data_IF_395455926301
#
_entry.id   IF_395455926301
#
_cell.length_a   1.000
_cell.length_b   1.000
_cell.length_c   1.000
_cell.angle_alpha   90.00
_cell.angle_beta   90.00
_cell.angle_gamma   90.00
#
_symmetry.space_group_name_H-M   'P 1'
#
loop_
_entity.id
_entity.type
_entity.pdbx_description
1 polymer ?
#
# COMPACT_ATOMS: atom_id res chain seq x y z
N UNK A 1 38.07 -34.78 -3.96
CA UNK A 1 37.87 -34.14 -4.85
C UNK A 1 37.31 -32.83 -4.42
N UNK A 2 38.06 -32.04 -4.13
CA UNK A 2 37.61 -31.11 -3.66
C UNK A 2 39.02 -29.62 -4.34
N UNK A 3 38.96 -29.65 -5.61
CA UNK A 3 39.51 -28.54 -6.16
C UNK A 3 38.89 -28.02 -7.42
N UNK A 4 37.73 -27.79 -7.69
CA UNK A 4 36.96 -27.23 -8.66
C UNK A 4 35.87 -26.41 -8.77
N UNK A 5 35.88 -25.60 -6.83
CA UNK A 5 34.75 -24.76 -6.83
C UNK A 5 35.18 -23.46 -6.60
N UNK A 6 36.19 -22.97 -7.30
CA UNK A 6 36.87 -21.37 -6.96
C UNK A 6 37.43 -20.78 -8.32
N UNK A 7 37.32 -21.59 -9.10
CA UNK A 7 37.91 -21.05 -10.70
C UNK A 7 36.26 -20.32 -11.21
N UNK A 8 35.39 -19.87 -10.77
CA UNK A 8 34.39 -19.23 -11.40
C UNK A 8 33.96 -18.14 -11.03
N UNK A 9 34.99 -17.26 -10.18
CA UNK A 9 34.73 -15.57 -9.85
C UNK A 9 34.62 -15.43 -11.61
N UNK A 10 33.67 -15.32 -11.83
CA UNK A 10 33.20 -14.39 -13.11
C UNK A 10 33.31 -13.18 -12.58
N UNK A 11 33.98 -12.36 -12.23
CA UNK A 11 34.51 -10.53 -12.08
C UNK A 11 33.46 -10.05 -12.52
N UNK A 12 31.71 -9.88 -12.72
CA UNK A 12 30.69 -9.31 -12.71
C UNK A 12 31.42 -8.02 -12.64
N UNK A 13 31.36 -6.38 -13.44
CA UNK A 13 31.85 -5.27 -13.45
C UNK A 13 31.00 -5.14 -12.40
N UNK A 14 31.56 -3.47 -12.23
CA UNK A 14 31.19 -2.65 -10.81
C UNK A 14 30.12 -2.40 -11.56
N UNK A 15 29.63 -2.27 -12.41
CA UNK A 15 28.35 -1.97 -12.59
C UNK A 15 27.25 -2.90 -12.63
N UNK A 16 27.31 -3.96 -13.58
CA UNK A 16 27.09 -5.56 -13.07
C UNK A 16 26.04 -5.90 -11.63
N UNK A 17 27.20 -5.66 -10.94
CA UNK A 17 26.96 -6.02 -9.20
C UNK A 17 26.28 -5.10 -8.68
N UNK A 18 26.17 -3.43 -9.11
CA UNK A 18 25.66 -2.34 -8.77
C UNK A 18 24.31 -2.80 -9.38
N UNK A 19 24.09 -3.44 -10.25
CA UNK A 19 22.40 -3.44 -10.76
C UNK A 19 21.66 -4.70 -9.96
N UNK A 20 22.52 -5.97 -9.65
CA UNK A 20 22.34 -6.85 -8.60
C UNK A 20 21.82 -6.32 -7.01
N UNK A 21 22.34 -5.56 -6.50
CA UNK A 21 22.69 -5.14 -5.35
C UNK A 21 21.14 -4.17 -5.15
N UNK A 22 21.04 -3.35 -6.32
CA UNK A 22 20.11 -2.18 -6.71
C UNK A 22 18.85 -3.25 -6.70
N UNK A 23 18.53 -4.33 -7.60
CA UNK A 23 17.28 -5.18 -7.59
C UNK A 23 17.42 -5.55 -6.17
N UNK A 24 18.00 -6.20 -5.84
CA UNK A 24 17.48 -7.27 -4.67
C UNK A 24 17.58 -5.97 -3.62
N UNK A 25 18.08 -4.97 -3.44
CA UNK A 25 17.92 -4.55 -2.49
C UNK A 25 16.77 -3.24 -2.68
N UNK A 26 16.48 -2.81 -3.64
CA UNK A 26 15.09 -2.08 -4.06
C UNK A 26 13.73 -3.58 -3.68
N UNK A 27 13.75 -4.41 -4.08
CA UNK A 27 12.94 -5.27 -3.40
C UNK A 27 12.74 -5.91 -2.50
N UNK A 28 13.45 -5.71 -1.74
CA UNK A 28 13.46 -6.18 -0.39
C UNK A 28 12.83 -5.12 0.45
N UNK A 29 13.43 -3.78 0.48
CA UNK A 29 12.68 -2.30 0.51
C UNK A 29 11.45 -2.26 0.59
N UNK A 30 10.67 -2.10 -0.51
CA UNK A 30 9.15 -2.14 -0.99
C UNK A 30 8.58 -3.30 -0.37
N UNK A 31 9.24 -4.72 0.03
CA UNK A 31 8.25 -5.70 0.56
C UNK A 31 8.62 -5.24 1.83
N UNK A 32 9.45 -4.83 2.77
CA UNK A 32 9.13 -4.41 3.99
C UNK A 32 8.16 -3.11 4.27
N UNK A 33 8.33 -1.99 3.25
CA UNK A 33 7.31 -1.22 2.82
C UNK A 33 5.68 -1.59 2.82
N UNK A 34 6.03 -2.83 2.05
CA UNK A 34 4.47 -2.78 2.06
C UNK A 34 4.00 -3.60 3.30
N UNK A 35 4.47 -4.66 4.00
CA UNK A 35 4.09 -5.41 4.72
C UNK A 35 4.04 -4.36 6.31
N UNK A 36 4.79 -2.97 6.23
CA UNK A 36 4.40 -1.76 7.28
C UNK A 36 3.40 -1.71 7.07
N UNK A 37 2.90 -1.37 5.76
CA UNK A 37 1.40 -0.78 5.82
C UNK A 37 0.04 -1.53 5.93
N UNK A 38 0.38 -2.85 5.65
CA UNK A 38 -0.32 -3.92 6.12
C UNK A 38 -0.85 -4.27 7.24
N UNK A 39 0.61 -4.24 7.69
CA UNK A 39 0.57 -4.87 9.67
C UNK A 39 0.26 -4.01 10.70
N UNK A 40 1.12 -2.75 10.28
CA UNK A 40 0.96 -1.70 11.35
C UNK A 40 -0.32 0.01 10.98
N UNK A 41 -0.05 -0.06 9.60
CA UNK A 41 -0.81 1.13 8.91
C UNK A 41 -2.35 0.99 9.36
N UNK A 42 -2.80 0.12 8.19
CA UNK A 42 -4.21 -0.99 8.15
C UNK A 42 -5.14 -1.01 9.28
N UNK A 43 -4.59 -2.07 10.22
CA UNK A 43 -5.06 -2.42 11.28
C UNK A 43 -5.36 -1.01 12.10
N UNK A 44 -4.77 -0.25 12.03
CA UNK A 44 -5.09 1.20 13.28
C UNK A 44 -6.13 2.06 12.42
N UNK A 45 -6.14 2.18 10.90
CA UNK A 45 -7.46 2.46 10.06
C UNK A 45 -8.74 1.69 10.37
N UNK A 46 -8.84 0.77 10.55
CA UNK A 46 -9.76 -0.02 11.05
C UNK A 46 -10.30 0.35 12.54
N UNK A 47 -9.38 0.42 13.51
CA UNK A 47 -9.67 0.85 15.10
C UNK A 47 -9.88 1.98 15.03
N UNK A 48 -9.78 3.19 13.82
CA UNK A 48 -10.35 4.44 13.47
C UNK A 48 -11.45 4.36 13.57
N UNK A 49 -11.82 3.14 12.59
CA UNK A 49 -13.35 2.77 11.79
C UNK A 49 -14.23 2.49 12.40
N UNK A 50 -13.95 1.72 14.30
CA UNK A 50 -14.23 1.63 15.07
C UNK A 50 -14.63 1.73 16.05
N UNK A 51 -13.77 2.90 15.97
CA UNK A 51 -14.30 3.86 17.58
C UNK A 51 -15.44 4.61 17.63
N UNK A 52 -16.00 4.40 18.09
CA UNK A 52 -18.21 5.18 18.26
C UNK A 52 -17.62 6.17 19.91
N UNK A 53 -18.63 7.40 19.44
CA UNK A 53 -18.72 7.75 20.58
C UNK A 53 -19.72 7.02 21.41
N UNK A 54 -18.94 7.18 22.63
CA UNK A 54 -19.47 6.37 24.10
C UNK A 54 -20.52 7.71 24.67
N UNK A 55 -21.28 8.60 23.64
CA UNK A 55 -22.14 9.89 24.67
C UNK A 55 -22.79 10.10 23.65
N UNK A 56 -23.94 9.40 24.04
CA UNK A 56 -25.50 9.91 24.95
C UNK A 56 -26.79 8.67 25.06
N UNK A 57 -26.92 8.67 26.23
CA UNK A 57 -27.98 8.42 26.83
C UNK A 57 -28.41 9.53 27.39
N UNK A 58 -29.16 10.47 27.10
CA UNK A 58 -29.30 12.01 28.01
C UNK A 58 -28.39 13.17 27.59
N UNK A 59 -28.86 13.97 26.43
CA UNK A 59 -29.77 14.62 26.58
C UNK A 59 -30.72 15.38 25.58
N UNK A 60 -31.63 14.94 25.51
CA UNK A 60 -32.53 15.80 24.41
C UNK A 60 -32.99 16.99 25.30
N UNK A 61 -32.52 18.20 24.44
CA UNK A 61 -32.85 19.60 24.90
C UNK A 61 -33.05 20.37 23.28
N UNK A 62 -34.07 19.76 22.79
CA UNK A 62 -34.67 21.28 21.77
C UNK A 62 -34.22 22.70 22.30
N UNK A 63 -33.31 22.41 21.29
CA UNK A 63 -33.01 24.41 21.01
C UNK A 63 -32.59 24.56 19.87
N UNK A 64 -33.92 25.40 18.93
CA UNK A 64 -33.85 25.66 17.55
C UNK A 64 -32.95 27.04 17.40
N UNK A 65 -31.85 26.96 17.73
CA UNK A 65 -30.84 28.19 17.02
C UNK A 65 -29.90 27.36 16.61
N UNK A 66 -29.64 27.57 15.01
CA UNK A 66 -28.87 27.29 14.16
C UNK A 66 -27.68 28.01 14.84
N UNK A 67 -26.57 27.22 15.25
CA UNK A 67 -25.34 27.39 15.99
C UNK A 67 -24.33 27.63 14.86
N UNK A 68 -23.58 28.48 14.62
CA UNK A 68 -22.98 29.17 13.39
C UNK A 68 -22.10 28.04 13.12
N UNK A 69 -21.87 27.54 11.95
CA UNK A 69 -20.97 26.70 11.57
C UNK A 69 -19.14 27.02 11.71
N UNK A 70 -18.81 27.20 12.24
CA UNK A 70 -17.43 27.50 12.69
C UNK A 70 -17.36 26.76 11.37
N UNK A 71 -16.45 27.66 10.61
CA UNK A 71 -15.77 27.32 8.97
C UNK A 71 -14.62 26.66 9.91
N UNK A 72 -14.05 25.52 9.53
CA UNK A 72 -13.16 24.86 9.97
C UNK A 72 -12.86 23.95 8.23
N UNK A 73 -12.33 23.96 7.32
CA UNK A 73 -11.51 23.60 6.67
C UNK A 73 -10.55 22.98 7.52
N UNK A 74 -10.11 22.65 8.66
CA UNK A 74 -9.03 22.29 9.38
C UNK A 74 -8.77 20.91 9.57
N UNK A 75 -8.15 20.71 7.81
CA UNK A 75 -7.30 19.62 8.02
C UNK A 75 -7.59 18.48 9.18
N UNK A 76 -8.07 17.77 9.18
CA UNK A 76 -8.33 16.37 9.90
C UNK A 76 -7.33 15.38 9.31
N UNK A 77 -6.09 15.76 9.56
CA UNK A 77 -5.28 15.11 9.45
C UNK A 77 -4.75 14.68 10.78
N UNK A 78 -5.07 13.41 10.88
CA UNK A 78 -4.65 12.37 11.76
C UNK A 78 -2.59 12.72 11.88
N UNK A 79 -2.12 12.96 13.16
CA UNK A 79 -0.67 12.60 13.05
C UNK A 79 -0.30 11.45 13.11
N UNK A 80 1.05 10.81 11.89
CA UNK A 80 1.50 9.32 12.02
C UNK A 80 1.12 8.74 13.11
N UNK A 81 1.46 9.22 14.57
CA UNK A 81 1.47 8.70 15.59
C UNK A 81 0.22 8.31 16.32
N UNK A 82 -0.85 9.18 15.67
CA UNK A 82 -1.94 9.22 15.88
C UNK A 82 -3.04 8.48 15.31
N UNK A 83 -2.73 7.63 13.83
CA UNK A 83 -2.98 6.54 12.87
C UNK A 83 -2.56 4.82 13.39
N UNK A 84 -1.49 4.95 13.99
CA UNK A 84 -0.47 3.73 14.43
C UNK A 84 -1.51 3.55 16.12
N UNK A 85 -1.75 4.30 16.64
CA UNK A 85 -2.45 4.86 18.00
C UNK A 85 -4.09 4.42 17.65
N UNK A 86 -4.51 4.83 16.53
CA UNK A 86 -5.50 4.39 16.15
C UNK A 86 -6.76 6.11 16.75
N UNK A 87 -5.65 6.66 17.58
CA UNK A 87 -6.52 7.61 18.28
C UNK A 87 -7.30 9.06 16.71
N UNK A 88 -8.34 9.30 16.87
CA UNK A 88 -9.21 10.12 15.91
C UNK A 88 -9.16 11.22 16.79
N UNK A 89 -8.48 12.66 16.59
CA UNK A 89 -9.26 13.94 16.77
C UNK A 89 -10.43 13.55 17.75
N UNK A 90 -10.64 14.27 18.88
CA UNK A 90 -11.83 14.91 19.43
C UNK A 90 -13.11 15.20 18.60
N UNK A 91 -12.18 16.35 18.21
CA UNK A 91 -13.45 17.13 16.92
C UNK A 91 -14.51 16.49 16.08
N UNK A 92 -13.67 15.23 15.85
CA UNK A 92 -14.00 13.92 14.34
C UNK A 92 -14.66 12.90 15.33
N UNK A 93 -14.55 12.63 16.56
CA UNK A 93 -15.36 12.05 17.15
C UNK A 93 -16.71 12.88 17.52
N UNK A 94 -16.65 14.06 18.10
CA UNK A 94 -17.62 14.57 17.61
C UNK A 94 -19.03 14.83 17.01
N UNK A 95 -18.45 14.36 16.13
CA UNK A 95 -19.21 14.29 15.03
C UNK A 95 -19.90 12.68 13.89
N UNK A 96 -19.51 11.74 14.98
CA UNK A 96 -19.82 10.63 14.64
C UNK A 96 -18.64 9.90 12.91
N UNK A 97 -18.38 10.95 12.71
CA UNK A 97 -17.28 10.78 11.51
C UNK A 97 -16.02 10.47 11.55
N UNK A 98 -15.26 9.46 12.66
CA UNK A 98 -14.31 8.69 12.49
C UNK A 98 -13.91 7.78 11.28
N UNK A 99 -14.83 7.16 10.81
CA UNK A 99 -14.71 6.58 9.26
C UNK A 99 -13.98 7.36 8.36
N UNK A 100 -14.61 8.72 8.38
CA UNK A 100 -14.34 9.27 7.16
C UNK A 100 -12.96 9.79 7.24
N UNK A 101 -12.23 10.26 8.89
CA UNK A 101 -10.91 10.40 8.48
C UNK A 101 -10.12 9.10 8.52
N UNK A 102 -10.50 8.21 8.67
CA UNK A 102 -9.48 6.76 8.41
C UNK A 102 -9.65 6.60 6.84
N UNK A 103 -10.48 6.88 6.30
CA UNK A 103 -10.47 7.18 4.89
C UNK A 103 -9.69 8.12 4.14
N UNK A 104 -10.08 9.34 4.79
CA UNK A 104 -8.57 10.45 4.07
C UNK A 104 -7.35 10.08 4.22
N UNK A 105 -6.93 9.73 5.55
CA UNK A 105 -5.82 9.22 5.79
C UNK A 105 -5.12 8.09 4.77
N UNK A 106 -6.39 6.82 5.00
CA UNK A 106 -6.14 5.73 3.47
C UNK A 106 -5.84 6.64 2.55
N UNK A 107 -6.50 7.25 1.58
CA UNK A 107 -6.41 8.23 0.30
C UNK A 107 -5.19 9.02 0.36
N UNK A 108 -4.66 9.45 1.24
CA UNK A 108 -3.61 10.35 1.28
C UNK A 108 -2.19 9.34 1.31
N UNK A 109 -2.40 8.15 2.04
CA UNK A 109 -1.54 6.93 2.16
C UNK A 109 -1.26 6.35 0.87
N UNK A 110 -2.10 6.19 0.07
CA UNK A 110 -2.63 5.64 -1.20
C UNK A 110 -1.44 6.48 -2.32
N UNK A 111 -2.49 7.46 -2.20
CA UNK A 111 -1.36 8.17 -3.55
C UNK A 111 -0.11 8.37 -3.28
N UNK A 112 0.49 8.73 -1.71
CA UNK A 112 1.75 8.86 -1.62
C UNK A 112 2.57 7.80 -2.07
N UNK A 113 2.10 6.22 -1.60
CA UNK A 113 2.96 5.14 -2.13
C UNK A 113 2.94 4.92 -3.42
N UNK A 114 1.72 5.22 -4.64
CA UNK A 114 2.16 4.86 -5.32
C UNK A 114 3.48 5.81 -6.02
N UNK A 115 3.27 7.10 -5.48
CA UNK A 115 4.08 7.96 -6.26
C UNK A 115 5.57 7.38 -5.79
N UNK A 116 5.60 7.19 -4.50
CA UNK A 116 6.83 6.47 -4.05
C UNK A 116 7.06 5.37 -4.10
N UNK A 117 6.33 4.46 -4.62
CA UNK A 117 7.01 2.88 -5.06
C UNK A 117 6.84 2.51 -6.48
N UNK A 118 6.22 3.33 -7.07
CA UNK A 118 6.41 2.99 -8.82
C UNK A 118 7.05 2.81 -9.42
N UNK A 119 8.01 4.08 -9.26
CA UNK A 119 9.14 4.66 -9.86
C UNK A 119 10.30 3.50 -9.67
N UNK A 120 10.90 3.24 -8.37
CA UNK A 120 11.67 2.30 -8.12
C UNK A 120 11.07 0.94 -8.71
N UNK A 121 9.59 0.28 -8.42
CA UNK A 121 9.10 -0.41 -9.40
C UNK A 121 9.58 -1.09 -10.67
N UNK A 122 9.59 0.50 -11.36
CA UNK A 122 9.67 0.13 -13.20
C UNK A 122 11.44 0.54 -12.76
N UNK A 123 11.97 0.77 -12.50
CA UNK A 123 13.60 0.46 -12.33
C UNK A 123 13.94 -0.86 -12.42
N UNK A 124 13.32 -1.26 -10.81
CA UNK A 124 13.93 -3.00 -10.54
C UNK A 124 13.43 -3.68 -12.04
N UNK A 125 12.64 -3.32 -12.54
CA UNK A 125 11.84 -4.32 -13.90
C UNK A 125 12.70 -4.10 -15.02
N UNK A 126 13.18 -3.18 -15.22
CA UNK A 126 14.32 -2.59 -16.22
C UNK A 126 15.57 -2.96 -15.88
N UNK A 127 16.06 -2.73 -14.74
CA UNK A 127 17.30 -3.42 -14.13
C UNK A 127 17.43 -4.74 -14.59
N UNK A 128 16.30 -6.01 -14.05
CA UNK A 128 15.81 -7.01 -13.97
C UNK A 128 15.71 -8.09 -14.86
N UNK A 129 15.36 -6.96 -16.00
CA UNK A 129 15.72 -7.02 -17.39
C UNK A 129 17.07 -7.24 -18.53
N UNK A 130 17.52 -5.65 -18.22
CA UNK A 130 19.29 -5.88 -18.89
C UNK A 130 19.70 -6.91 -18.19
N UNK A 131 19.80 -7.33 -16.96
CA UNK A 131 20.49 -8.96 -16.10
C UNK A 131 19.99 -10.17 -17.52
N UNK A 132 18.75 -10.21 -17.42
CA UNK A 132 18.13 -10.99 -18.09
C UNK A 132 19.04 -11.34 -19.87
N UNK A 133 19.06 -10.20 -19.92
CA UNK A 133 19.49 -9.90 -21.42
C UNK A 133 21.14 -9.80 -21.39
N UNK A 134 21.71 -9.36 -20.81
CA UNK A 134 22.86 -9.30 -20.39
C UNK A 134 23.60 -10.59 -20.52
N UNK A 135 22.78 -11.72 -19.50
CA UNK A 135 23.40 -12.79 -19.30
C UNK A 135 22.66 -14.31 -20.50
N UNK A 136 22.01 -13.83 -21.21
CA UNK A 136 21.32 -14.46 -22.21
C UNK A 136 22.19 -14.28 -23.31
N UNK A 137 22.86 -13.14 -23.43
CA UNK A 137 23.97 -12.04 -24.60
C UNK A 137 25.19 -12.98 -24.42
N UNK A 138 25.40 -13.21 -23.16
CA UNK A 138 26.76 -13.83 -22.80
C UNK A 138 26.58 -15.26 -23.22
N UNK A 139 25.81 -16.16 -23.36
CA UNK A 139 25.60 -17.25 -23.51
C UNK A 139 25.68 -18.17 -22.02
N UNK A 140 25.26 -17.55 -21.13
CA UNK A 140 25.63 -18.08 -19.52
C UNK A 140 24.13 -18.88 -19.65
N UNK A 141 24.44 -20.41 -18.72
CA UNK A 141 23.46 -21.36 -18.71
C UNK A 141 21.93 -20.85 -17.73
N UNK A 142 20.87 -21.27 -18.22
CA UNK A 142 19.75 -21.10 -18.26
C UNK A 142 19.01 -20.82 -16.94
N UNK A 143 19.89 -21.47 -15.77
CA UNK A 143 19.62 -21.32 -13.99
C UNK A 143 20.29 -19.89 -14.11
N UNK A 144 21.03 -19.17 -14.30
CA UNK A 144 21.35 -18.10 -13.99
C UNK A 144 20.59 -16.46 -14.54
N UNK A 145 19.89 -16.47 -15.67
CA UNK A 145 18.60 -15.52 -16.51
C UNK A 145 17.94 -15.63 -16.44
N UNK A 146 17.46 -16.86 -16.24
CA UNK A 146 16.04 -17.14 -15.84
C UNK A 146 15.78 -16.80 -14.25
N UNK A 147 16.18 -16.40 -13.26
CA UNK A 147 16.36 -16.32 -12.37
C UNK A 147 15.84 -14.36 -12.46
N UNK A 148 16.76 -13.91 -13.04
CA UNK A 148 16.64 -12.52 -13.22
C UNK A 148 15.60 -12.05 -14.29
N UNK A 149 15.34 -12.90 -14.59
CA UNK A 149 13.94 -12.91 -15.73
C UNK A 149 12.83 -13.18 -15.24
N UNK A 150 12.69 -14.09 -13.94
CA UNK A 150 11.78 -14.66 -12.73
C UNK A 150 11.67 -13.47 -11.57
N UNK A 151 12.76 -12.60 -11.46
CA UNK A 151 12.15 -11.21 -10.69
C UNK A 151 11.76 -10.30 -11.33
N UNK A 152 11.79 -9.94 -12.84
CA UNK A 152 11.19 -9.21 -13.77
C UNK A 152 9.47 -9.27 -13.75
N UNK A 153 9.62 -10.82 -13.91
CA UNK A 153 8.27 -10.84 -14.13
C UNK A 153 7.14 -11.25 -12.63
N UNK A 154 7.76 -11.50 -12.09
CA UNK A 154 7.22 -11.03 -10.58
C UNK A 154 6.94 -9.73 -10.41
N UNK A 155 7.69 -8.38 -10.77
CA UNK A 155 7.78 -7.30 -10.15
C UNK A 155 6.47 -6.88 -11.03
N UNK A 156 6.69 -7.54 -12.80
CA UNK A 156 5.49 -6.74 -13.46
C UNK A 156 4.32 -7.91 -12.94
N UNK A 157 3.84 -8.35 -12.70
CA UNK A 157 2.68 -9.12 -12.21
C UNK A 157 1.85 -8.61 -10.85
N UNK A 158 2.56 -7.37 -10.33
CA UNK A 158 2.39 -6.45 -9.24
C UNK A 158 1.39 -5.44 -9.86
N UNK A 159 1.45 -5.14 -11.53
CA UNK A 159 0.92 -4.17 -11.84
C UNK A 159 -0.58 -4.63 -12.18
N UNK A 160 -0.79 -5.64 -12.64
CA UNK A 160 -1.99 -5.79 -12.61
C UNK A 160 -2.87 -6.14 -11.61
N UNK A 161 -2.23 -6.59 -10.49
CA UNK A 161 -3.41 -6.42 -9.24
C UNK A 161 -3.19 -5.15 -8.74
N UNK A 162 -2.42 -4.32 -8.78
CA UNK A 162 -2.68 -2.77 -8.00
C UNK A 162 -3.71 -2.22 -8.96
N UNK A 163 -3.53 -2.31 -10.89
CA UNK A 163 -4.45 -1.49 -11.48
C UNK A 163 -5.88 -2.05 -11.61
N UNK A 164 -5.96 -3.19 -11.46
CA UNK A 164 -7.10 -4.44 -11.90
C UNK A 164 -8.21 -4.26 -10.71
N UNK A 165 -7.15 -4.44 -9.57
CA UNK A 165 -7.94 -4.98 -7.92
C UNK A 165 -8.17 -3.82 -6.81
N UNK A 166 -6.61 -2.93 -6.84
CA UNK A 166 -6.73 -1.95 -5.60
C UNK A 166 -7.21 -0.75 -6.26
N UNK A 167 -6.80 0.00 -7.29
CA UNK A 167 -7.25 1.28 -7.72
C UNK A 167 -8.69 0.90 -7.42
N UNK A 168 -10.12 0.08 -8.42
CA UNK A 168 -11.32 0.52 -7.65
C UNK A 168 -11.46 0.46 -6.01
N UNK A 169 -10.84 -0.23 -5.32
CA UNK A 169 -11.19 0.07 -4.44
C UNK A 169 -10.71 1.72 -3.78
N UNK A 170 -9.43 1.81 -3.76
CA UNK A 170 -9.13 3.31 -3.41
C UNK A 170 -9.61 4.71 -3.94
N UNK A 171 -10.64 4.24 -5.32
CA UNK A 171 -12.06 5.12 -5.67
C UNK A 171 -12.96 4.64 -4.67
N UNK A 172 -13.33 3.84 -3.79
CA UNK A 172 -14.71 3.58 -3.22
C UNK A 172 -14.62 3.99 -1.80
N UNK A 173 -12.68 3.82 -1.48
CA UNK A 173 -12.44 4.84 -0.01
C UNK A 173 -12.73 6.09 -0.49
N UNK A 174 -11.99 6.90 -1.68
CA UNK A 174 -12.00 8.22 -1.65
C UNK A 174 -13.45 8.56 -1.82
N UNK A 175 -14.59 8.11 -2.58
CA UNK A 175 -16.11 8.56 -2.34
C UNK A 175 -16.26 8.80 -0.52
N UNK A 176 -15.97 7.86 0.19
CA UNK A 176 -16.50 7.99 1.63
C UNK A 176 -15.65 9.04 2.22
N UNK A 177 -14.39 9.28 1.83
CA UNK A 177 -13.91 10.31 2.27
C UNK A 177 -13.94 11.97 1.32
N UNK A 178 -15.29 11.69 0.79
CA UNK A 178 -15.43 12.74 0.05
C UNK A 178 -14.45 13.86 -0.39
N UNK A 179 -13.45 12.71 -0.81
CA UNK A 179 -12.33 12.94 -2.00
C UNK A 179 -12.85 12.95 -3.34
N UNK A 180 -13.87 11.88 -3.57
CA UNK A 180 -14.53 11.59 -5.17
C UNK A 180 -16.03 11.96 -4.34
N UNK A 181 -16.66 12.61 -5.95
CA UNK A 181 -18.21 12.50 -6.19
C UNK A 181 -18.53 10.93 -5.90
N UNK A 182 -19.25 11.36 -4.80
CA UNK A 182 -20.46 10.02 -4.42
C UNK A 182 -21.01 9.87 -5.47
N UNK A 183 -21.41 8.70 -5.90
CA UNK A 183 -22.22 7.80 -7.05
C UNK A 183 -23.49 8.00 -6.44
N UNK A 184 -24.37 8.93 -6.97
CA UNK A 184 -25.48 9.79 -6.38
C UNK A 184 -26.18 8.74 -6.12
N UNK A 185 -26.48 8.62 -4.81
CA UNK A 185 -27.63 7.87 -4.00
C UNK A 185 -28.86 7.97 -4.73
N UNK A 186 -30.23 7.29 -5.03
CA UNK A 186 -31.67 8.02 -5.40
C UNK A 186 -31.54 8.78 -4.31
N UNK A 187 -32.09 10.17 -5.06
CA UNK A 187 -32.69 11.35 -4.39
C UNK A 187 -33.11 11.50 -2.87
N UNK A 188 -33.83 10.32 -2.66
CA UNK A 188 -34.40 9.95 -1.30
C UNK A 188 -33.89 9.93 -0.01
N UNK A 189 -32.85 8.71 0.03
CA UNK A 189 -31.99 8.12 0.91
C UNK A 189 -31.53 9.09 1.81
N UNK A 190 -31.49 8.71 3.48
CA UNK A 190 -30.95 9.63 4.42
C UNK A 190 -29.69 8.74 4.33
N UNK A 191 -28.12 9.53 4.17
CA UNK A 191 -26.85 9.27 4.49
C UNK A 191 -26.82 7.91 5.91
N UNK A 192 -26.88 6.83 5.34
CA UNK A 192 -26.88 5.82 6.39
C UNK A 192 -25.20 5.29 6.43
N UNK A 193 -24.97 6.43 7.55
CA UNK A 193 -23.69 6.12 8.08
C UNK A 193 -23.29 4.99 8.37
N UNK A 194 -23.77 3.55 9.21
CA UNK A 194 -23.77 2.39 9.02
C UNK A 194 -23.34 1.65 8.54
N UNK A 195 -24.05 1.78 7.47
CA UNK A 195 -23.63 1.08 5.62
C UNK A 195 -22.27 1.81 5.66
N UNK A 196 -22.07 3.57 5.44
CA UNK A 196 -21.02 4.06 4.60
C UNK A 196 -19.33 3.06 5.70
N UNK A 197 -20.01 3.13 7.25
CA UNK A 197 -18.53 2.47 8.44
C UNK A 197 -18.55 1.41 7.76
N UNK A 198 -19.09 0.50 7.65
CA UNK A 198 -19.10 -0.98 7.23
C UNK A 198 -18.48 -1.51 5.91
N UNK A 199 -18.82 -0.70 5.15
CA UNK A 199 -18.10 -0.49 3.86
C UNK A 199 -16.57 0.04 4.04
N UNK A 200 -16.75 1.03 4.46
CA UNK A 200 -14.99 1.47 5.09
C UNK A 200 -14.80 0.12 5.49
N UNK A 201 -14.82 0.01 6.64
CA UNK A 201 -14.34 -1.41 6.80
C UNK A 201 -13.99 -2.55 6.18
N UNK A 202 -14.70 -3.09 5.44
CA UNK A 202 -14.52 -3.93 4.33
C UNK A 202 -13.66 -3.90 3.30
N UNK A 203 -13.57 -2.81 2.25
CA UNK A 203 -12.49 -2.12 2.21
C UNK A 203 -11.22 -1.85 2.30
N UNK A 204 -11.41 -1.35 3.59
CA UNK A 204 -9.47 -1.09 4.05
C UNK A 204 -9.59 -3.38 4.54
N UNK A 205 -9.82 -3.68 4.84
CA UNK A 205 -9.77 -5.16 5.24
C UNK A 205 -9.30 -5.70 3.57
N UNK A 206 -10.06 -5.28 2.53
CA UNK A 206 -9.77 -6.14 1.33
C UNK A 206 -8.68 -5.65 0.68
N UNK A 207 -8.55 -4.04 0.89
CA UNK A 207 -7.23 -3.68 -0.22
C UNK A 207 -5.68 -3.67 0.93
N UNK A 208 -6.21 -4.15 2.47
CA UNK A 208 -5.33 -5.29 3.12
C UNK A 208 -4.58 -6.06 2.59
N UNK A 209 -5.09 -6.83 2.53
CA UNK A 209 -5.43 -8.14 2.17
C UNK A 209 -4.38 -8.01 0.48
N UNK A 210 -4.94 -7.50 -0.33
CA UNK A 210 -4.11 -7.04 -1.40
C UNK A 210 -2.77 -6.68 -1.65
N UNK A 211 -2.54 -5.95 -0.56
CA UNK A 211 -1.41 -5.29 -0.57
C UNK A 211 -0.20 -6.35 0.35
N UNK A 212 -1.09 -7.25 1.18
CA UNK A 212 -0.04 -8.37 1.69
C UNK A 212 0.60 -9.32 0.84
N UNK A 213 -0.95 -9.53 -0.18
CA UNK A 213 -0.83 -10.44 -1.50
C UNK A 213 0.67 -9.88 -2.72
N UNK A 214 0.80 -8.51 -2.87
CA UNK A 214 2.28 -7.70 -3.10
C UNK A 214 2.81 -7.76 -2.44
N UNK A 215 2.89 -7.96 -1.32
CA UNK A 215 4.31 -7.61 -0.22
C UNK A 215 4.82 -9.30 -0.27
N UNK A 216 4.10 -10.55 0.00
CA UNK A 216 4.46 -11.51 -0.28
C UNK A 216 5.41 -11.85 -2.28
N UNK A 217 4.65 -11.15 -2.99
CA UNK A 217 4.95 -10.95 -4.20
C UNK A 217 6.71 -10.50 -3.97
N UNK A 218 6.31 -9.47 -3.80
CA UNK A 218 7.89 -8.78 -3.77
C UNK A 218 8.98 -9.72 -2.67
N UNK A 219 8.44 -9.87 -1.92
CA UNK A 219 9.84 -10.76 -1.16
C UNK A 219 9.85 -12.04 -1.68
N UNK A 220 8.83 -12.87 -2.76
CA UNK A 220 9.73 -13.95 -3.78
C UNK A 220 10.47 -13.54 -4.68
N UNK A 221 10.13 -12.06 -5.39
CA UNK A 221 11.22 -11.68 -5.97
C UNK A 221 12.44 -11.42 -5.43
N UNK A 222 12.33 -10.60 -4.23
CA UNK A 222 13.76 -10.33 -3.52
C UNK A 222 14.79 -11.84 -3.26
N UNK A 223 13.82 -13.17 -2.54
CA UNK A 223 14.34 -14.17 -2.50
C UNK A 223 15.18 -14.62 -3.54
N UNK A 224 14.61 -14.34 -4.65
CA UNK A 224 14.85 -14.94 -6.24
C UNK A 224 16.19 -14.29 -6.81
N UNK A 225 16.06 -12.93 -6.42
CA UNK A 225 17.05 -11.80 -6.55
C UNK A 225 18.04 -12.33 -5.69
N UNK A 226 18.25 -12.48 -4.75
CA UNK A 226 19.32 -13.42 -3.68
C UNK A 226 20.11 -14.29 -3.69
N UNK A 227 19.09 -15.24 -4.32
CA UNK A 227 19.75 -16.49 -4.87
C UNK A 227 20.72 -16.09 -6.11
N UNK A 228 19.77 -15.80 -6.71
CA UNK A 228 21.01 -15.20 -7.86
C UNK A 228 22.29 -14.10 -7.59
N UNK A 229 22.31 -13.70 -6.82
CA UNK A 229 23.26 -12.49 -6.64
C UNK A 229 24.40 -13.73 -5.69
N UNK A 230 23.88 -15.03 -4.99
CA UNK A 230 24.82 -15.30 -4.82
C UNK A 230 25.26 -16.73 -4.85
N UNK A 231 25.03 -17.01 -6.34
CA UNK A 231 25.57 -17.94 -7.31
C UNK A 231 25.99 -17.34 -8.06
#
# INVERSE_FOLDING_TARGET
MASLTSTLMRRDSPLILGLKSFTVGTTLFLAGSMATVSFQLIPGLILATQQRNKLSSNTETGRLTPNPTSDSNKQLHLGPQAVLTGSVAPAALHADSGYKVAAIQFVLMSKTAFATQVPPELLTIIASGFLTYHYRAAKLPASIWAKWAAVAGLVTAIFPLTGGFMVPIDHKIARIAGEEAQVEPYEDAPPDREAERSNAEAFLRQWGLLNSVRAVVMVAAGGVGLWALLE
#
